data_IF_032081587566
#
_entry.id   IF_032081587566
#
_cell.length_a   1.000
_cell.length_b   1.000
_cell.length_c   1.000
_cell.angle_alpha   90.00
_cell.angle_beta   90.00
_cell.angle_gamma   90.00
#
_symmetry.space_group_name_H-M   'P 1'
#
loop_
_entity.id
_entity.type
_entity.pdbx_description
1 polymer ?
#
# COMPACT_ATOMS: atom_id res chain seq x y z
N UNK A 1 47.53 6.29 25.14
CA UNK A 1 46.23 5.21 23.97
C UNK A 1 45.64 6.62 23.48
N UNK A 2 46.00 7.28 22.25
CA UNK A 2 45.04 7.84 21.75
C UNK A 2 43.72 7.86 21.36
N UNK A 3 42.48 8.09 21.65
CA UNK A 3 40.90 8.47 21.13
C UNK A 3 41.11 8.94 19.87
N UNK A 4 41.50 7.84 19.02
CA UNK A 4 41.29 8.50 17.49
C UNK A 4 39.97 7.77 17.02
N UNK A 5 38.79 8.57 17.62
CA UNK A 5 37.68 8.50 16.65
C UNK A 5 37.88 8.72 15.47
N UNK A 6 37.82 8.16 14.44
CA UNK A 6 37.78 8.78 13.29
C UNK A 6 36.76 10.08 12.78
N UNK A 7 37.06 11.13 12.77
CA UNK A 7 36.43 12.38 12.16
C UNK A 7 35.54 12.65 10.85
N UNK A 8 35.74 11.41 10.33
CA UNK A 8 34.79 10.79 9.18
C UNK A 8 33.44 10.17 9.72
N UNK A 9 33.28 8.98 11.19
CA UNK A 9 32.60 8.83 11.66
C UNK A 9 31.68 9.78 12.51
N UNK A 10 32.33 10.89 13.11
CA UNK A 10 31.65 11.80 13.62
C UNK A 10 30.78 12.83 12.65
N UNK A 11 31.53 12.88 11.67
CA UNK A 11 30.69 14.24 10.63
C UNK A 11 29.53 13.16 10.37
N UNK A 12 29.68 11.85 9.68
CA UNK A 12 28.43 10.89 9.38
C UNK A 12 27.34 10.96 10.35
N UNK A 13 27.63 10.55 11.57
CA UNK A 13 26.92 10.82 12.68
C UNK A 13 26.13 11.85 12.76
N UNK A 14 26.58 13.13 12.74
CA UNK A 14 26.20 14.61 13.12
C UNK A 14 25.47 14.72 11.93
N UNK A 15 25.66 14.45 10.57
CA UNK A 15 24.75 14.79 9.28
C UNK A 15 23.43 14.02 9.36
N UNK A 16 23.55 12.00 9.76
CA UNK A 16 22.77 11.63 9.74
C UNK A 16 21.86 12.13 10.95
N UNK A 17 22.47 12.62 12.13
CA UNK A 17 21.36 12.84 13.18
C UNK A 17 20.28 14.78 12.52
N UNK A 18 21.11 15.10 11.81
CA UNK A 18 21.21 16.44 11.06
C UNK A 18 19.28 15.78 10.52
N UNK A 19 19.74 15.20 9.53
CA UNK A 19 18.83 14.43 8.30
C UNK A 19 17.55 13.93 9.16
N UNK A 20 17.74 13.57 10.02
CA UNK A 20 16.59 12.80 11.07
C UNK A 20 16.02 14.37 11.61
N UNK A 21 16.65 15.05 11.65
CA UNK A 21 16.16 16.18 12.75
C UNK A 21 15.00 16.85 11.54
N UNK A 22 15.34 17.14 10.44
CA UNK A 22 15.12 18.27 9.68
C UNK A 22 13.58 17.08 8.85
N UNK A 23 13.58 15.71 8.81
CA UNK A 23 12.81 14.93 8.69
C UNK A 23 10.99 15.30 9.62
N UNK A 24 11.80 15.11 11.03
CA UNK A 24 10.92 14.91 11.96
C UNK A 24 10.53 16.61 11.92
N UNK A 25 11.07 17.74 11.65
CA UNK A 25 10.69 18.86 11.44
C UNK A 25 9.70 18.90 10.24
N UNK A 26 9.65 18.14 9.07
CA UNK A 26 9.14 18.02 7.92
C UNK A 26 7.41 17.44 8.46
N UNK A 27 7.87 16.40 8.79
CA UNK A 27 6.81 15.72 9.62
C UNK A 27 5.49 16.20 10.51
N UNK A 28 6.42 17.38 11.68
CA UNK A 28 5.50 18.59 12.21
C UNK A 28 4.80 19.40 11.75
N UNK A 29 5.92 19.84 10.80
CA UNK A 29 4.80 20.55 9.59
C UNK A 29 3.51 20.12 8.79
N UNK A 30 4.02 18.72 8.45
CA UNK A 30 2.52 18.19 7.60
C UNK A 30 1.64 17.72 8.91
N UNK A 31 1.90 17.38 10.28
CA UNK A 31 0.75 17.23 10.89
C UNK A 31 -0.25 18.83 11.14
N UNK A 32 0.46 19.65 11.37
CA UNK A 32 0.26 20.88 12.22
C UNK A 32 -1.08 21.31 11.01
N UNK A 33 -0.12 21.10 9.22
CA UNK A 33 -1.07 21.62 7.90
C UNK A 33 -2.33 20.52 8.06
N UNK A 34 -2.32 19.29 8.30
CA UNK A 34 -3.93 18.97 8.29
C UNK A 34 -4.59 19.02 9.56
N UNK A 35 -4.18 19.31 10.89
CA UNK A 35 -4.53 19.77 11.88
C UNK A 35 -5.50 21.15 11.35
N UNK A 36 -4.69 21.92 11.32
CA UNK A 36 -5.31 23.79 10.87
C UNK A 36 -6.00 23.73 9.70
N UNK A 37 -6.21 22.62 8.70
CA UNK A 37 -7.30 22.61 7.45
C UNK A 37 -7.89 21.52 7.41
N UNK A 38 -8.84 21.31 8.80
CA UNK A 38 -9.53 20.16 8.98
C UNK A 38 -10.94 21.01 8.49
N UNK A 39 -11.54 20.17 8.22
CA UNK A 39 -13.31 21.11 8.03
C UNK A 39 -13.81 20.92 9.26
N UNK A 40 -14.80 21.58 9.92
CA UNK A 40 -15.11 22.01 11.18
C UNK A 40 -15.83 20.30 11.38
N UNK A 41 -16.80 20.22 10.16
CA UNK A 41 -17.56 18.78 10.41
C UNK A 41 -16.78 17.39 10.49
N UNK A 42 -15.45 17.41 10.75
CA UNK A 42 -14.17 16.40 11.02
C UNK A 42 -13.61 15.73 9.94
N UNK A 43 -13.72 16.41 8.70
CA UNK A 43 -13.41 15.63 7.13
C UNK A 43 -12.26 16.48 6.51
N UNK A 44 -11.78 16.12 5.96
CA UNK A 44 -10.26 16.61 4.87
C UNK A 44 -10.95 16.30 3.60
N UNK A 45 -10.43 17.58 2.44
CA UNK A 45 -10.47 17.23 1.45
C UNK A 45 -12.34 17.15 0.75
N UNK A 46 -12.68 15.29 1.03
CA UNK A 46 -14.10 15.40 0.11
C UNK A 46 -14.81 14.91 1.53
N UNK A 47 -16.23 15.53 1.77
CA UNK A 47 -17.17 14.72 2.75
C UNK A 47 -18.21 14.00 2.15
N UNK A 48 -17.39 13.09 0.78
CA UNK A 48 -18.27 12.02 0.20
C UNK A 48 -17.28 10.75 -0.36
N UNK A 49 -15.70 11.11 0.29
CA UNK A 49 -15.18 10.10 0.28
C UNK A 49 -14.37 10.25 1.45
N UNK A 50 -14.77 9.51 2.57
CA UNK A 50 -14.18 9.53 3.93
C UNK A 50 -12.56 8.82 3.90
N UNK A 51 -12.40 7.60 2.60
CA UNK A 51 -10.97 7.39 2.61
C UNK A 51 -10.14 8.77 3.22
N UNK A 52 -10.03 9.98 2.08
CA UNK A 52 -9.34 11.11 2.38
C UNK A 52 -9.15 11.59 4.05
N UNK A 53 -10.41 11.44 4.57
CA UNK A 53 -10.52 12.17 6.09
C UNK A 53 -9.38 10.20 6.65
N UNK A 54 -9.60 9.38 5.94
CA UNK A 54 -8.81 7.72 6.72
C UNK A 54 -7.04 8.33 6.46
N UNK A 55 -7.13 8.63 5.42
CA UNK A 55 -5.23 8.61 5.18
C UNK A 55 -4.70 9.43 6.12
N UNK A 56 -5.50 11.13 5.97
CA UNK A 56 -4.71 12.10 7.07
C UNK A 56 -5.14 11.37 8.35
N UNK A 57 -5.71 10.59 8.79
CA UNK A 57 -5.75 10.18 9.95
C UNK A 57 -4.66 9.62 10.62
N UNK A 58 -4.43 8.00 9.42
CA UNK A 58 -3.07 7.39 9.22
C UNK A 58 -2.35 8.20 9.35
N UNK A 59 -1.70 8.89 8.33
CA UNK A 59 -0.59 9.76 8.31
C UNK A 59 -0.81 10.60 9.68
N UNK A 60 -1.30 11.24 10.71
CA UNK A 60 -1.38 11.42 12.07
C UNK A 60 -1.05 10.49 12.87
N UNK A 61 -1.77 9.25 12.73
CA UNK A 61 -0.68 8.31 14.17
C UNK A 61 0.00 7.67 13.79
N UNK A 62 0.41 8.11 12.93
CA UNK A 62 1.98 7.25 12.05
C UNK A 62 3.18 8.70 12.39
N UNK A 63 2.76 9.71 12.59
CA UNK A 63 3.69 10.57 12.58
C UNK A 63 4.50 10.97 13.65
N UNK A 64 4.12 10.39 14.74
CA UNK A 64 5.38 10.81 16.20
C UNK A 64 5.19 12.17 16.91
N UNK A 65 3.83 12.43 16.75
CA UNK A 65 3.44 14.12 16.83
C UNK A 65 3.02 14.35 18.27
N UNK A 66 3.19 13.72 19.03
CA UNK A 66 2.43 13.74 20.72
C UNK A 66 1.40 14.91 21.08
N UNK A 67 2.85 16.20 21.22
CA UNK A 67 2.03 17.18 21.02
C UNK A 67 0.91 18.12 20.85
N UNK A 68 1.41 17.74 19.59
CA UNK A 68 -0.05 18.15 18.33
C UNK A 68 -1.09 17.44 18.76
N UNK A 69 -0.98 16.26 18.55
CA UNK A 69 -2.09 15.41 19.03
C UNK A 69 -2.77 15.83 20.13
N UNK A 70 -2.07 15.75 21.43
CA UNK A 70 -3.16 16.10 22.59
C UNK A 70 -3.46 17.94 22.54
N UNK A 71 -2.83 18.19 21.70
CA UNK A 71 -3.44 19.53 21.58
C UNK A 71 -4.78 19.74 20.38
N UNK A 72 -4.69 18.77 19.67
CA UNK A 72 -6.12 18.51 18.70
C UNK A 72 -6.66 17.17 18.60
N UNK A 73 -6.86 17.04 20.24
CA UNK A 73 -7.89 15.90 20.56
C UNK A 73 -9.16 15.90 19.87
N UNK A 74 -9.27 17.42 20.11
CA UNK A 74 -11.35 17.49 19.19
C UNK A 74 -11.39 17.42 17.95
N UNK A 75 -9.91 17.34 17.24
CA UNK A 75 -9.99 17.63 15.64
C UNK A 75 -9.81 16.44 15.51
N UNK A 76 -9.30 14.97 16.24
CA UNK A 76 -9.02 13.71 16.12
C UNK A 76 -10.42 12.77 16.36
N UNK A 77 -10.88 13.38 16.80
CA UNK A 77 -12.27 12.80 17.52
C UNK A 77 -13.26 12.79 16.52
N UNK A 78 -13.42 14.13 16.33
CA UNK A 78 -14.37 14.64 14.99
C UNK A 78 -14.13 13.99 13.73
N UNK A 79 -12.91 13.69 13.30
CA UNK A 79 -12.35 13.07 12.32
C UNK A 79 -12.57 11.72 12.08
N UNK A 80 -12.11 10.77 13.84
CA UNK A 80 -12.54 9.30 13.83
C UNK A 80 -14.39 9.19 14.10
N UNK A 81 -15.16 9.79 14.47
CA UNK A 81 -16.79 9.95 14.42
C UNK A 81 -17.25 10.05 13.21
N UNK A 82 -16.75 11.19 12.35
CA UNK A 82 -16.75 11.48 10.61
C UNK A 82 -17.02 9.86 9.76
N UNK A 83 -15.69 9.65 9.99
CA UNK A 83 -15.21 7.89 9.67
C UNK A 83 -16.09 6.98 9.87
N UNK A 84 -16.34 6.78 11.30
CA UNK A 84 -17.22 5.86 12.08
C UNK A 84 -18.82 6.46 11.53
N UNK A 85 -19.15 7.11 11.40
CA UNK A 85 -20.56 7.83 11.10
C UNK A 85 -20.74 7.70 9.63
N UNK A 86 -19.57 6.88 8.42
CA UNK A 86 -20.05 6.66 7.26
C UNK A 86 -20.32 4.53 6.81
N UNK A 87 -20.03 4.28 8.26
CA UNK A 87 -20.13 3.28 8.10
C UNK A 87 -22.15 2.44 8.07
N UNK A 88 -22.19 1.26 7.22
CA UNK A 88 -23.31 0.75 6.85
C UNK A 88 -23.15 -0.58 7.51
N UNK A 89 -24.90 -1.06 7.60
CA UNK A 89 -24.94 -2.26 8.39
C UNK A 89 -24.06 -3.62 8.60
N UNK A 90 -24.09 -3.68 6.99
CA UNK A 90 -22.65 -4.68 6.24
C UNK A 90 -21.20 -4.85 7.07
N UNK A 91 -20.78 -3.46 7.37
CA UNK A 91 -19.75 -3.35 7.55
C UNK A 91 -19.32 -2.03 6.79
N UNK A 92 -19.53 -2.22 5.60
CA UNK A 92 -18.72 -1.24 4.64
C UNK A 92 -18.75 0.06 5.34
N UNK A 93 -17.83 1.31 4.55
CA UNK A 93 -17.38 2.54 5.05
C UNK A 93 -17.54 3.24 4.29
N UNK A 94 -18.70 3.83 3.69
CA UNK A 94 -18.42 4.83 2.35
C UNK A 94 -19.68 5.55 2.84
N UNK A 95 -19.44 6.85 1.80
CA UNK A 95 -20.91 7.25 0.98
C UNK A 95 -21.19 7.71 -0.44
N UNK A 96 -21.37 6.00 -1.08
CA UNK A 96 -21.99 6.07 -2.05
C UNK A 96 -20.60 5.67 -3.20
N UNK A 97 -19.47 5.54 -3.26
CA UNK A 97 -18.56 5.19 -4.52
C UNK A 97 -17.09 4.54 -3.64
N UNK A 98 -16.41 4.22 -4.22
CA UNK A 98 -15.08 3.78 -4.31
C UNK A 98 -15.45 2.86 -2.79
N UNK A 99 -16.40 1.62 -2.72
CA UNK A 99 -16.81 1.44 -1.33
C UNK A 99 -15.76 0.38 -1.10
N UNK A 100 -15.23 -0.72 -1.51
CA UNK A 100 -13.93 -1.52 -0.84
C UNK A 100 -12.52 0.04 -0.18
N UNK A 101 -11.93 0.75 -1.13
CA UNK A 101 -11.08 1.81 -1.07
C UNK A 101 -11.88 2.50 0.08
N UNK A 102 -12.92 3.26 0.45
CA UNK A 102 -13.41 3.71 1.44
C UNK A 102 -13.20 2.96 2.89
N UNK A 103 -13.68 1.72 2.68
CA UNK A 103 -13.36 1.22 3.97
C UNK A 103 -12.46 0.58 4.38
N UNK A 104 -11.23 0.28 3.55
CA UNK A 104 -10.17 -0.21 3.90
C UNK A 104 -9.32 1.19 4.24
N UNK A 105 -9.01 2.38 3.72
CA UNK A 105 -8.59 2.88 4.29
C UNK A 105 -9.20 3.55 5.86
N UNK A 106 -10.30 3.51 5.68
CA UNK A 106 -11.13 3.93 6.97
C UNK A 106 -10.53 3.12 8.26
N UNK A 107 -10.91 1.45 7.91
CA UNK A 107 -10.32 0.39 8.49
C UNK A 107 -8.74 0.40 9.20
N UNK A 108 -7.79 0.90 8.02
CA UNK A 108 -6.32 1.65 9.12
C UNK A 108 -6.20 2.46 9.75
N UNK A 109 -7.17 3.54 9.52
CA UNK A 109 -7.15 4.78 10.58
C UNK A 109 -8.30 3.99 11.78
N UNK A 110 -8.78 3.55 11.69
CA UNK A 110 -9.30 3.03 12.94
C UNK A 110 -9.04 1.79 13.73
N UNK A 111 -8.37 1.56 13.44
CA UNK A 111 -7.30 0.31 14.02
C UNK A 111 -6.12 1.03 14.26
N UNK A 112 -5.59 2.10 14.21
CA UNK A 112 -4.28 2.64 14.29
C UNK A 112 -4.68 3.63 15.85
N UNK A 113 -5.89 4.05 15.75
CA UNK A 113 -6.74 4.91 16.67
C UNK A 113 -6.24 3.87 17.78
N UNK A 114 -6.64 3.11 17.69
CA UNK A 114 -6.52 1.88 19.33
C UNK A 114 -7.88 2.46 20.29
N UNK A 115 -9.56 2.45 19.76
CA UNK A 115 -10.08 2.81 20.49
C UNK A 115 -11.09 1.96 20.91
N UNK A 116 -11.36 1.03 22.13
CA UNK A 116 -12.25 -0.16 22.16
C UNK A 116 -13.39 0.01 21.50
N UNK A 117 -14.17 1.26 21.37
CA UNK A 117 -15.31 1.42 20.66
C UNK A 117 -15.75 1.11 19.24
N UNK A 118 -14.43 1.47 18.72
CA UNK A 118 -14.43 0.91 17.37
C UNK A 118 -14.12 -0.62 16.78
N UNK A 119 -14.10 -1.63 18.14
CA UNK A 119 -13.54 -2.98 17.52
C UNK A 119 -14.70 -3.86 16.36
N UNK A 120 -15.70 -3.50 17.02
CA UNK A 120 -17.21 -3.99 16.36
C UNK A 120 -17.13 -3.81 15.37
N UNK A 121 -16.84 -2.20 15.19
CA UNK A 121 -16.80 -1.79 13.37
C UNK A 121 -15.57 -2.31 12.90
N UNK A 122 -14.76 -2.01 13.04
CA UNK A 122 -13.36 -2.88 12.70
C UNK A 122 -13.33 -4.17 12.38
N UNK A 123 -14.13 -5.25 13.36
CA UNK A 123 -14.69 -6.48 13.15
C UNK A 123 -15.45 -6.72 11.64
N UNK A 124 -16.16 -5.73 11.06
CA UNK A 124 -17.07 -6.02 10.89
C UNK A 124 -15.94 -5.57 9.03
N UNK A 125 -16.07 -4.71 9.00
CA UNK A 125 -15.35 -3.87 7.88
C UNK A 125 -14.43 -5.07 7.46
N UNK A 126 -13.52 -5.75 8.18
CA UNK A 126 -12.71 -6.77 7.65
C UNK A 126 -13.43 -7.41 7.30
N UNK A 127 -13.99 -8.35 7.60
CA UNK A 127 -15.11 -9.17 7.29
C UNK A 127 -15.67 -8.80 5.65
N UNK A 128 -16.20 -7.65 5.63
CA UNK A 128 -16.66 -7.41 4.74
C UNK A 128 -15.32 -6.75 3.75
N UNK A 129 -14.29 -6.34 3.50
CA UNK A 129 -13.27 -6.66 2.32
C UNK A 129 -12.98 -7.51 2.36
N UNK A 130 -12.83 -8.92 3.29
CA UNK A 130 -12.74 -9.88 2.90
C UNK A 130 -13.85 -10.64 1.43
N UNK A 131 -14.78 -10.81 2.23
CA UNK A 131 -15.78 -11.25 1.06
C UNK A 131 -15.80 -10.65 -0.22
N UNK A 132 -14.83 -9.33 0.03
CA UNK A 132 -15.39 -8.53 -1.48
C UNK A 132 -14.34 -8.97 -2.38
N UNK A 133 -13.28 -9.95 -1.95
CA UNK A 133 -11.97 -10.69 -2.54
C UNK A 133 -12.68 -11.31 -4.02
N UNK A 134 -12.40 -10.87 -5.39
CA UNK A 134 -12.99 -11.56 -6.32
C UNK A 134 -12.69 -13.36 -6.19
N UNK A 135 -13.23 -14.09 -7.05
CA UNK A 135 -13.69 -15.25 -7.72
C UNK A 135 -14.23 -15.59 -8.73
N UNK A 136 -13.85 -15.38 -10.06
CA UNK A 136 -14.82 -15.49 -11.00
C UNK A 136 -14.55 -17.06 -11.48
N UNK A 137 -15.55 -17.36 -12.50
CA UNK A 137 -15.70 -18.66 -12.96
C UNK A 137 -16.06 -19.97 -12.14
N UNK A 138 -15.31 -20.82 -11.92
CA UNK A 138 -15.70 -21.54 -11.04
C UNK A 138 -15.02 -21.84 -9.54
N UNK A 139 -16.09 -20.96 -8.65
CA UNK A 139 -16.03 -21.06 -7.58
C UNK A 139 -14.92 -22.15 -6.53
N UNK A 140 -13.87 -21.37 -6.09
CA UNK A 140 -12.72 -21.44 -4.98
C UNK A 140 -12.01 -22.55 -6.13
N UNK A 141 -11.70 -21.75 -7.20
CA UNK A 141 -10.16 -21.98 -8.24
C UNK A 141 -10.08 -20.68 -9.04
N UNK A 142 -9.10 -20.75 -9.08
CA UNK A 142 -7.77 -19.73 -9.44
C UNK A 142 -8.03 -20.44 -11.12
N UNK A 143 -9.22 -20.02 -11.43
CA UNK A 143 -9.40 -20.45 -13.00
C UNK A 143 -9.60 -19.11 -13.89
N UNK A 144 -9.52 -17.82 -13.11
CA UNK A 144 -9.07 -16.36 -14.11
C UNK A 144 -7.91 -15.52 -13.32
N UNK A 145 -7.85 -14.63 -14.15
CA UNK A 145 -6.24 -14.05 -13.86
C UNK A 145 -7.08 -12.89 -13.45
N UNK A 146 -8.08 -12.52 -12.84
CA UNK A 146 -8.28 -11.50 -11.65
C UNK A 146 -8.75 -11.71 -10.57
N UNK A 147 -8.68 -13.50 -10.13
CA UNK A 147 -9.15 -14.01 -8.89
C UNK A 147 -7.89 -13.57 -7.91
N UNK A 148 -8.59 -13.26 -6.74
CA UNK A 148 -7.85 -13.03 -5.30
C UNK A 148 -7.86 -11.41 -5.63
N UNK A 149 -8.00 -10.74 -6.79
CA UNK A 149 -8.13 -9.22 -6.87
C UNK A 149 -8.92 -8.24 -5.87
N UNK A 150 -8.96 -7.39 -5.22
CA UNK A 150 -9.92 -6.08 -4.80
C UNK A 150 -10.27 -5.31 -6.21
N UNK A 151 -11.13 -4.99 -6.24
CA UNK A 151 -11.63 -3.77 -6.82
C UNK A 151 -12.20 -2.76 -5.81
N UNK A 152 -12.85 -1.77 -6.19
CA UNK A 152 -13.53 -0.93 -5.49
C UNK A 152 -15.26 -1.38 -4.91
N UNK A 153 -15.25 -2.45 -5.65
CA UNK A 153 -16.70 -2.96 -5.21
C UNK A 153 -17.92 -1.94 -5.92
N UNK A 154 -17.91 -1.24 -7.32
CA UNK A 154 -18.89 -0.59 -7.77
C UNK A 154 -19.19 -0.98 -9.33
N UNK A 155 -20.40 -0.48 -9.98
CA UNK A 155 -21.44 -0.76 -10.78
C UNK A 155 -20.16 -0.87 -12.06
N UNK A 156 -19.60 -0.85 -12.16
CA UNK A 156 -18.17 -0.90 -12.95
C UNK A 156 -16.67 -0.92 -12.39
N UNK A 157 -16.95 -2.50 -11.76
CA UNK A 157 -15.53 -2.63 -11.09
C UNK A 157 -14.11 -3.18 -12.17
N UNK A 158 -13.11 -2.47 -11.72
CA UNK A 158 -11.50 -3.36 -11.96
C UNK A 158 -11.18 -3.83 -10.86
N UNK A 159 -10.12 -5.38 -11.35
CA UNK A 159 -9.69 -5.50 -9.62
C UNK A 159 -7.98 -4.98 -9.92
N UNK A 160 -7.80 -4.16 -8.89
CA UNK A 160 -6.38 -3.54 -9.19
C UNK A 160 -5.47 -3.99 -8.41
N UNK A 161 -4.19 -3.44 -8.48
CA UNK A 161 -2.93 -3.45 -7.65
C UNK A 161 -3.24 -2.51 -6.42
N UNK A 162 -3.96 -0.95 -6.61
CA UNK A 162 -3.81 -0.17 -5.82
C UNK A 162 -4.80 -0.85 -4.65
N UNK A 163 -5.94 -0.97 -4.98
CA UNK A 163 -7.39 -1.24 -4.48
C UNK A 163 -6.78 -2.56 -3.73
N UNK A 164 -6.36 -3.58 -4.10
CA UNK A 164 -5.98 -4.75 -3.47
C UNK A 164 -4.64 -4.52 -2.47
N UNK A 165 -3.59 -3.26 -2.82
CA UNK A 165 -2.64 -3.01 -1.70
C UNK A 165 -3.77 -2.27 -0.29
N UNK A 166 -4.17 -1.53 -0.79
CA UNK A 166 -5.43 -1.34 0.77
C UNK A 166 -6.01 -2.15 1.04
N UNK A 167 -6.58 -3.16 0.42
CA UNK A 167 -6.84 -4.41 1.27
C UNK A 167 -6.03 -4.96 2.39
N UNK A 168 -4.69 -5.19 1.63
CA UNK A 168 -3.77 -5.91 2.19
C UNK A 168 -3.37 -5.05 3.51
N UNK A 169 -3.43 -3.96 3.26
CA UNK A 169 -2.58 -3.08 4.43
C UNK A 169 -3.98 -2.55 5.99
N UNK A 170 -5.19 -2.74 5.00
CA UNK A 170 -6.30 -2.61 6.65
C UNK A 170 -6.23 -4.09 7.03
N UNK A 171 -6.08 -4.99 6.03
CA UNK A 171 -5.79 -6.46 7.24
C UNK A 171 -4.96 -6.37 7.87
N UNK A 172 -3.72 -6.04 7.29
CA UNK A 172 -2.07 -6.35 8.68
C UNK A 172 -2.00 -5.44 9.52
N UNK A 173 -2.85 -3.99 9.31
CA UNK A 173 -3.07 -2.85 10.55
C UNK A 173 -3.95 -2.94 11.04
N UNK A 174 -5.02 -4.03 10.87
CA UNK A 174 -6.42 -4.46 11.84
C UNK A 174 -5.46 -5.83 12.69
N UNK A 175 -4.85 -6.42 12.26
CA UNK A 175 -3.93 -7.25 12.97
C UNK A 175 -3.83 -6.77 14.54
N UNK A 176 -3.25 -5.82 14.83
CA UNK A 176 -2.75 -5.26 15.31
C UNK A 176 -3.89 -4.53 16.41
N UNK A 177 -5.13 -3.99 16.03
CA UNK A 177 -5.91 -3.61 17.08
C UNK A 177 -6.90 -4.95 17.27
N UNK A 178 -7.34 -5.94 16.79
CA UNK A 178 -7.18 -7.04 16.99
C UNK A 178 -7.00 -8.21 18.12
N UNK A 179 -5.50 -8.38 17.51
CA UNK A 179 -5.05 -9.50 18.28
C UNK A 179 -4.36 -8.86 19.83
N UNK A 180 -4.35 -9.57 20.91
CA UNK A 180 -4.46 -9.18 22.36
C UNK A 180 -2.80 -9.55 22.26
N UNK A 181 -1.74 -8.89 23.31
CA UNK A 181 -1.10 -9.44 23.36
C UNK A 181 -0.43 -10.86 23.87
N UNK A 182 -1.24 -10.94 24.83
CA UNK A 182 -1.81 -12.53 25.68
C UNK A 182 -1.93 -13.75 24.32
N UNK A 183 -2.46 -12.97 22.98
CA UNK A 183 -2.10 -13.98 22.13
C UNK A 183 -2.58 -13.62 20.62
N UNK A 184 -1.02 -13.37 20.60
CA UNK A 184 -0.73 -13.40 19.46
C UNK A 184 -1.05 -13.90 18.40
N UNK A 185 -0.93 -15.50 18.31
CA UNK A 185 -1.51 -16.15 17.10
C UNK A 185 -3.33 -16.84 16.84
N UNK A 186 -4.01 -15.68 17.65
CA UNK A 186 -5.02 -16.11 17.62
C UNK A 186 -5.33 -16.04 16.38
N UNK A 187 -6.65 -16.77 15.70
CA UNK A 187 -6.77 -16.73 13.94
C UNK A 187 -7.82 -15.55 14.24
N UNK A 188 -7.56 -14.73 13.20
CA UNK A 188 -8.86 -14.19 13.06
C UNK A 188 -10.39 -14.73 12.45
N UNK A 189 -11.23 -13.91 12.35
CA UNK A 189 -12.50 -14.40 12.06
C UNK A 189 -12.73 -14.77 10.76
N UNK A 190 -12.25 -13.44 10.00
CA UNK A 190 -12.15 -13.20 8.54
C UNK A 190 -10.54 -12.94 8.41
N UNK A 191 -10.38 -13.03 7.37
CA UNK A 191 -9.05 -12.39 6.26
C UNK A 191 -9.46 -12.57 4.65
N UNK A 192 -8.59 -12.54 4.31
CA UNK A 192 -8.23 -12.53 2.62
C UNK A 192 -7.84 -13.78 2.25
N UNK A 193 -8.51 -14.44 1.24
CA UNK A 193 -7.56 -15.69 0.89
C UNK A 193 -6.28 -15.14 0.04
N UNK A 194 -5.12 -15.25 0.89
CA UNK A 194 -4.15 -15.01 0.47
C UNK A 194 -3.36 -15.54 -0.68
N UNK A 195 -3.76 -17.11 -0.75
CA UNK A 195 -3.53 -17.85 -2.31
C UNK A 195 -3.89 -17.62 -3.33
N UNK A 196 -5.24 -17.05 -3.21
CA UNK A 196 -5.89 -16.67 -4.23
C UNK A 196 -5.64 -14.98 -4.58
N UNK A 197 -4.77 -14.58 -3.02
CA UNK A 197 -4.41 -13.66 -3.79
C UNK A 197 -3.00 -13.06 -4.07
N UNK A 198 -2.13 -13.99 -3.85
CA UNK A 198 -0.96 -14.59 -4.48
C UNK A 198 -1.12 -14.84 -5.95
N UNK A 199 -2.34 -15.25 -6.53
CA UNK A 199 -2.50 -15.75 -7.81
C UNK A 199 -2.93 -14.54 -8.91
N UNK A 200 -3.66 -13.48 -8.46
CA UNK A 200 -3.69 -12.22 -8.41
C UNK A 200 -2.17 -11.69 -8.83
N UNK A 201 -1.56 -11.43 -7.53
CA UNK A 201 -0.16 -10.72 -7.83
C UNK A 201 0.73 -11.60 -8.98
N UNK A 202 0.90 -12.91 -9.46
CA UNK A 202 1.27 -13.53 -10.23
C UNK A 202 0.81 -13.17 -11.63
N UNK A 203 -0.73 -13.01 -12.05
CA UNK A 203 -1.14 -12.33 -13.18
C UNK A 203 -1.10 -11.04 -12.97
N UNK A 204 -0.45 -10.35 -12.31
CA UNK A 204 0.20 -8.74 -12.69
C UNK A 204 1.34 -8.16 -12.50
N UNK A 205 1.85 -9.44 -12.57
CA UNK A 205 3.86 -9.40 -12.42
C UNK A 205 4.22 -9.74 -13.82
N UNK A 206 4.92 -8.86 -14.75
CA UNK A 206 5.94 -9.31 -15.89
C UNK A 206 6.80 -10.44 -15.53
N UNK A 207 6.31 -11.65 -15.61
CA UNK A 207 6.81 -12.87 -14.94
C UNK A 207 6.06 -14.13 -15.47
N UNK A 208 6.11 -14.11 -17.01
CA UNK A 208 4.64 -14.85 -17.32
C UNK A 208 4.80 -16.18 -17.25
N UNK A 209 6.20 -16.91 -16.74
CA UNK A 209 5.76 -18.17 -16.69
C UNK A 209 5.35 -18.86 -15.37
N UNK A 210 5.28 -17.09 -14.49
CA UNK A 210 3.74 -17.39 -13.12
C UNK A 210 2.46 -17.82 -13.62
N UNK A 211 2.31 -16.85 -14.28
CA UNK A 211 1.11 -17.03 -14.71
C UNK A 211 0.32 -17.21 -16.49
N UNK A 212 -0.93 -17.28 -16.12
CA UNK A 212 -1.52 -17.61 -17.20
C UNK A 212 -2.04 -16.47 -18.32
N UNK A 213 -2.02 -15.56 -17.83
CA UNK A 213 -2.63 -13.98 -17.91
C UNK A 213 -1.94 -14.06 -19.57
N UNK A 214 -2.20 -13.71 -20.41
CA UNK A 214 -1.79 -13.43 -22.10
C UNK A 214 -1.04 -12.17 -22.23
N UNK A 215 -1.31 -11.06 -21.28
CA UNK A 215 -0.81 -9.87 -21.54
C UNK A 215 0.64 -9.29 -20.74
N UNK A 216 0.96 -10.14 -20.47
CA UNK A 216 1.94 -10.35 -19.79
C UNK A 216 3.42 -10.28 -20.64
N UNK A 217 4.39 -8.84 -20.47
CA UNK A 217 5.62 -8.72 -21.24
C UNK A 217 6.30 -10.18 -21.26
N UNK A 218 7.30 -10.48 -22.08
CA UNK A 218 8.55 -11.19 -21.48
C UNK A 218 9.69 -10.52 -21.78
N UNK A 219 9.68 -9.80 -22.50
CA UNK A 219 10.46 -8.37 -22.72
C UNK A 219 11.77 -8.35 -21.19
N UNK A 220 13.06 -8.14 -21.64
CA UNK A 220 13.86 -7.97 -20.69
C UNK A 220 13.29 -6.70 -19.70
N UNK A 221 13.12 -5.74 -20.47
CA UNK A 221 13.23 -4.11 -19.73
C UNK A 221 11.95 -4.28 -19.01
N UNK A 222 11.05 -5.55 -18.60
CA UNK A 222 9.78 -5.57 -18.17
C UNK A 222 9.68 -6.48 -17.21
N UNK A 223 10.79 -6.83 -17.33
CA UNK A 223 10.98 -8.82 -16.52
C UNK A 223 10.93 -8.44 -15.24
N UNK A 224 10.13 -8.77 -14.02
CA UNK A 224 10.01 -8.76 -12.61
C UNK A 224 9.07 -7.79 -12.36
N UNK A 225 8.89 -6.30 -13.02
CA UNK A 225 7.87 -5.48 -12.89
C UNK A 225 6.43 -5.76 -12.66
N UNK A 226 5.98 -4.73 -12.13
CA UNK A 226 4.23 -4.93 -12.25
C UNK A 226 3.39 -4.20 -13.27
N UNK A 227 2.19 -4.94 -13.45
CA UNK A 227 1.17 -4.42 -14.33
C UNK A 227 -0.15 -3.76 -13.20
N UNK A 228 -0.97 -2.64 -13.80
CA UNK A 228 -1.89 -2.09 -12.69
C UNK A 228 -3.07 -3.46 -12.36
N UNK A 229 -3.72 -4.43 -13.34
CA UNK A 229 -4.38 -5.27 -13.16
C UNK A 229 -3.97 -5.99 -14.64
N UNK A 230 -4.59 -7.20 -14.88
CA UNK A 230 -5.01 -8.32 -15.54
C UNK A 230 -5.29 -7.33 -17.13
N UNK A 231 -4.88 -7.08 -18.31
CA UNK A 231 -5.41 -6.14 -19.30
C UNK A 231 -5.33 -4.63 -19.23
N UNK A 232 -4.42 -4.25 -18.10
CA UNK A 232 -4.04 -2.33 -18.13
C UNK A 232 -2.60 -2.41 -17.59
N UNK A 233 -2.31 -1.63 -17.96
CA UNK A 233 -0.91 -0.40 -17.25
C UNK A 233 -1.15 1.07 -17.54
N UNK A 234 -0.65 1.65 -16.76
CA UNK A 234 -0.55 2.97 -17.10
C UNK A 234 0.51 3.66 -18.06
N UNK A 235 1.68 2.37 -17.48
CA UNK A 235 2.96 3.01 -18.65
C UNK A 235 2.70 2.57 -20.16
N UNK A 236 1.29 2.12 -20.51
CA UNK A 236 0.87 1.57 -21.99
C UNK A 236 1.43 0.31 -22.17
N UNK A 237 1.41 -0.19 -23.68
CA UNK A 237 1.66 -0.93 -24.14
C UNK A 237 3.13 -1.29 -25.53
N UNK A 238 3.47 -2.43 -25.05
CA UNK A 238 4.88 -2.82 -26.23
C UNK A 238 4.41 -3.95 -27.17
N UNK A 239 5.41 -4.45 -27.78
CA UNK A 239 4.77 -5.24 -28.87
C UNK A 239 5.76 -6.22 -28.78
N UNK A 240 5.68 -7.42 -27.73
CA UNK A 240 6.36 -8.61 -27.31
C UNK A 240 7.47 -8.92 -28.64
N UNK A 241 8.70 -9.11 -28.55
CA UNK A 241 9.19 -9.22 -29.80
C UNK A 241 9.43 -10.93 -29.90
N UNK A 242 9.20 -11.62 -28.97
CA UNK A 242 9.36 -13.15 -28.89
C UNK A 242 7.56 -13.51 -29.43
N UNK A 243 6.41 -13.40 -28.80
CA UNK A 243 5.43 -13.90 -28.81
C UNK A 243 4.60 -12.30 -30.56
N UNK A 244 5.11 -11.71 -30.34
CA UNK A 244 4.63 -10.28 -31.42
C UNK A 244 3.24 -10.08 -31.21
N UNK A 245 2.68 -10.48 -29.85
CA UNK A 245 1.53 -9.64 -29.41
C UNK A 245 1.64 -8.31 -28.99
N UNK A 246 0.73 -7.88 -28.33
CA UNK A 246 0.83 -6.39 -27.56
C UNK A 246 0.92 -7.48 -25.95
N UNK A 247 1.82 -6.51 -25.11
CA UNK A 247 2.19 -6.92 -23.89
C UNK A 247 2.36 -5.50 -22.65
N UNK A 248 1.82 -5.00 -21.87
CA UNK A 248 1.74 -4.28 -20.70
C UNK A 248 3.25 -4.22 -19.83
N UNK A 249 3.44 -2.85 -20.14
CA UNK A 249 4.39 -2.38 -19.50
C UNK A 249 4.50 -2.32 -17.39
N UNK A 250 5.84 -2.51 -17.35
CA UNK A 250 6.13 -2.24 -15.99
C UNK A 250 5.77 -0.99 -15.46
N UNK A 251 5.74 -0.44 -14.50
CA UNK A 251 5.92 0.69 -13.96
C UNK A 251 6.57 1.03 -12.41
N UNK A 252 7.01 2.47 -12.14
CA UNK A 252 8.04 2.25 -10.73
C UNK A 252 6.70 1.96 -9.79
N UNK A 253 5.50 2.93 -9.57
CA UNK A 253 4.73 2.73 -8.50
C UNK A 253 4.07 1.41 -8.17
N UNK A 254 3.57 1.02 -9.00
CA UNK A 254 2.96 -0.51 -9.23
C UNK A 254 3.70 -1.59 -8.76
N UNK A 255 5.44 -1.71 -8.95
CA UNK A 255 6.08 -2.25 -9.15
C UNK A 255 6.49 -2.22 -7.33
N UNK A 256 6.32 -1.37 -7.24
CA UNK A 256 6.80 -0.72 -5.63
C UNK A 256 5.16 -1.62 -4.42
N UNK A 257 4.15 -1.06 -4.92
CA UNK A 257 3.10 -1.84 -4.26
C UNK A 257 3.02 -3.18 -4.72
N UNK A 258 3.88 -4.20 -5.76
CA UNK A 258 3.41 -5.40 -5.83
C UNK A 258 4.80 -6.46 -4.61
N UNK A 259 5.76 -5.56 -4.37
CA UNK A 259 6.83 -5.71 -3.16
C UNK A 259 6.14 -5.57 -2.19
N UNK A 260 5.70 -4.80 -1.97
CA UNK A 260 4.63 -4.72 -0.71
C UNK A 260 3.76 -5.25 -0.71
N UNK A 261 3.03 -5.52 -1.45
CA UNK A 261 1.62 -6.81 -1.38
C UNK A 261 2.78 -8.22 -0.91
N UNK A 262 3.48 -8.76 -1.47
CA UNK A 262 4.67 -9.66 -1.40
C UNK A 262 5.08 -10.02 0.33
N UNK A 263 5.48 -8.90 0.90
CA UNK A 263 5.70 -8.55 1.86
C UNK A 263 5.15 -8.83 3.17
N UNK A 264 3.30 -8.43 2.91
CA UNK A 264 2.56 -8.33 3.71
C UNK A 264 2.04 -9.51 3.25
N UNK A 265 1.82 -10.23 2.37
CA UNK A 265 1.21 -11.43 1.84
C UNK A 265 2.30 -12.78 2.73
N UNK A 266 3.13 -11.98 3.68
CA UNK A 266 4.29 -12.99 4.51
C UNK A 266 5.31 -13.69 3.11
N UNK A 267 5.12 -13.67 1.79
CA UNK A 267 6.42 -14.78 0.81
C UNK A 267 8.14 -13.96 1.10
N UNK A 268 8.23 -14.89 1.38
CA UNK A 268 10.16 -14.73 1.70
C UNK A 268 10.57 -13.88 0.52
N UNK A 269 12.02 -13.31 0.91
CA UNK A 269 13.00 -12.64 -0.03
C UNK A 269 13.55 -13.88 -0.96
N UNK A 270 13.72 -15.06 -0.18
CA UNK A 270 13.79 -16.10 -1.52
C UNK A 270 12.80 -16.82 -2.46
N UNK A 271 12.10 -16.02 -2.43
CA UNK A 271 10.63 -16.25 -3.68
C UNK A 271 11.22 -15.64 -4.95
N UNK A 272 11.47 -16.42 -5.84
CA UNK A 272 12.06 -15.97 -7.09
C UNK A 272 11.30 -14.68 -7.80
N UNK A 273 9.64 -14.36 -7.45
CA UNK A 273 8.66 -13.30 -7.75
C UNK A 273 9.22 -12.29 -7.10
N UNK A 274 9.41 -12.55 -5.75
CA UNK A 274 10.42 -11.14 -5.20
C UNK A 274 11.88 -10.76 -5.70
N UNK A 275 12.61 -11.25 -5.40
CA UNK A 275 13.79 -11.78 -6.46
C UNK A 275 13.73 -10.53 -7.84
N UNK A 276 12.73 -10.71 -8.78
CA UNK A 276 12.57 -10.59 -9.86
C UNK A 276 12.13 -8.95 -9.47
N UNK A 277 10.46 -9.07 -8.62
CA UNK A 277 10.52 -7.56 -8.44
C UNK A 277 11.65 -6.63 -7.99
N UNK A 278 12.35 -7.23 -7.17
CA UNK A 278 13.28 -6.29 -6.18
C UNK A 278 14.50 -5.87 -7.45
N UNK A 279 15.01 -7.16 -8.74
CA UNK A 279 15.93 -6.48 -9.44
C UNK A 279 15.57 -5.80 -10.76
N UNK A 280 14.46 -5.74 -10.99
CA UNK A 280 13.08 -4.50 -11.57
C UNK A 280 13.80 -3.19 -11.12
N UNK A 281 13.21 -3.23 -10.36
CA UNK A 281 13.18 -1.85 -9.16
C UNK A 281 14.46 -1.20 -9.09
N UNK A 282 15.63 -2.19 -8.74
CA UNK A 282 17.27 -1.74 -8.71
C UNK A 282 17.43 -1.01 -10.02
N UNK A 283 17.14 -1.60 -11.13
CA UNK A 283 17.26 -1.14 -12.65
C UNK A 283 16.93 0.06 -13.25
N UNK A 284 15.50 0.03 -12.67
CA UNK A 284 14.83 1.23 -12.65
C UNK A 284 14.47 2.23 -11.18
N UNK A 285 15.62 2.43 -10.83
CA UNK A 285 15.22 3.31 -9.49
C UNK A 285 15.78 4.86 -9.99
N UNK A 286 15.20 5.49 -9.43
CA UNK A 286 14.88 6.94 -10.01
C UNK A 286 14.32 7.59 -8.42
N UNK A 287 14.83 8.91 -8.50
CA UNK A 287 13.87 9.95 -7.55
C UNK A 287 13.78 11.20 -8.72
N UNK A 288 13.44 10.66 -9.58
CA UNK A 288 13.68 12.20 -10.56
C UNK A 288 11.62 11.73 -11.71
N UNK A 289 11.85 10.85 -11.65
CA UNK A 289 10.33 10.29 -12.21
C UNK A 289 9.25 9.25 -11.55
N UNK A 290 8.54 8.64 -11.71
CA UNK A 290 7.91 7.61 -11.48
C UNK A 290 8.50 6.47 -12.78
N UNK A 291 9.09 5.57 -12.70
CA UNK A 291 9.73 4.61 -14.00
C UNK A 291 8.45 4.19 -14.69
N UNK A 292 8.27 4.82 -16.26
CA UNK A 292 7.14 4.69 -17.11
C UNK A 292 6.16 5.31 -17.20
N UNK A 293 6.45 6.44 -16.20
CA UNK A 293 4.75 7.46 -15.93
C UNK A 293 6.00 8.90 -15.67
N UNK A 294 7.17 9.06 -16.18
CA UNK A 294 7.19 10.50 -15.95
C UNK A 294 7.28 10.87 -14.67
N UNK A 295 6.66 12.32 -14.51
CA UNK A 295 5.90 12.89 -13.06
C UNK A 295 4.42 12.76 -12.88
N UNK A 296 3.96 11.91 -13.50
CA UNK A 296 3.14 11.25 -13.13
C UNK A 296 2.96 10.58 -11.38
N UNK A 297 1.94 10.75 -10.91
CA UNK A 297 2.17 9.74 -9.02
C UNK A 297 3.45 10.13 -8.76
N UNK A 298 4.11 10.81 -8.98
CA UNK A 298 5.72 10.58 -8.75
C UNK A 298 5.65 10.39 -7.32
N UNK A 299 5.27 11.51 -6.13
CA UNK A 299 4.65 11.50 -4.98
C UNK A 299 4.37 9.81 -4.10
N UNK A 300 3.17 9.57 -5.18
CA UNK A 300 2.61 8.18 -4.56
C UNK A 300 3.49 7.48 -4.86
N UNK A 301 4.90 7.17 -5.84
CA UNK A 301 6.08 6.48 -6.17
C UNK A 301 6.78 6.50 -4.75
N UNK A 302 7.00 7.40 -4.65
CA UNK A 302 7.91 7.77 -3.31
C UNK A 302 7.28 7.33 -2.08
N UNK A 303 6.20 7.38 -1.81
CA UNK A 303 5.20 7.01 -0.64
C UNK A 303 5.66 5.16 -0.61
N UNK A 304 4.86 4.78 -2.02
CA UNK A 304 4.72 3.47 -2.27
C UNK A 304 6.79 2.46 -1.58
N UNK A 305 7.57 3.32 -2.48
CA UNK A 305 8.80 3.21 -2.10
C UNK A 305 9.72 2.86 -1.14
N UNK A 306 9.31 4.34 -0.13
CA UNK A 306 9.83 3.91 1.06
C UNK A 306 9.07 3.13 1.78
N UNK A 307 7.75 3.11 1.93
CA UNK A 307 7.22 1.50 2.86
C UNK A 307 7.44 0.23 2.04
N UNK A 308 7.62 -0.43 0.84
CA UNK A 308 7.89 -0.93 0.14
C UNK A 308 9.15 -1.89 0.85
N UNK A 309 10.15 -0.99 0.77
CA UNK A 309 11.84 -0.93 0.79
C UNK A 309 11.66 -1.37 2.46
N UNK A 310 11.14 -0.74 3.33
CA UNK A 310 10.69 -1.07 4.77
C UNK A 310 10.14 -2.60 5.11
N UNK A 311 9.04 -2.59 3.85
CA UNK A 311 8.51 -3.84 4.25
C UNK A 311 9.59 -5.11 4.23
N UNK A 312 10.25 -5.34 2.66
CA UNK A 312 10.65 -5.91 2.36
C UNK A 312 11.98 -6.23 2.91
N UNK A 313 12.38 -5.18 4.20
CA UNK A 313 13.54 -5.40 4.40
C UNK A 313 14.65 -5.01 3.62
N UNK A 314 14.55 -4.61 2.20
CA UNK A 314 15.83 -4.12 1.41
C UNK A 314 16.62 -2.52 1.94
N UNK A 315 17.77 -3.06 2.20
CA UNK A 315 18.43 -1.70 3.09
C UNK A 315 18.80 -0.63 1.59
N UNK A 316 19.32 -1.79 0.10
CA UNK A 316 19.76 -1.43 -0.53
C UNK A 316 19.44 -1.52 -2.23
N UNK A 317 19.56 -0.97 -2.89
CA UNK A 317 19.16 -1.17 -4.03
C UNK A 317 20.11 -1.36 -5.17
N UNK A 318 20.29 -2.60 -6.05
CA UNK A 318 21.26 -2.17 -6.71
C UNK A 318 21.01 -1.66 -8.33
N UNK A 319 21.26 -0.36 -8.36
CA UNK A 319 20.99 0.58 -9.17
C UNK A 319 22.14 0.75 -10.26
N UNK A 320 21.71 1.26 -11.73
CA UNK A 320 22.82 1.81 -12.67
C UNK A 320 23.57 2.50 -11.49
N UNK A 321 25.54 2.57 -12.26
CA UNK A 321 26.15 3.19 -11.13
C UNK A 321 25.54 4.70 -11.65
N UNK A 322 25.00 5.08 -12.73
CA UNK A 322 24.83 7.08 -12.75
C UNK A 322 23.85 7.80 -12.12
N UNK A 323 23.05 6.51 -10.84
CA UNK A 323 22.42 7.06 -9.96
C UNK A 323 22.52 6.64 -8.79
N UNK A 324 23.82 6.06 -8.74
CA UNK A 324 24.65 6.34 -7.02
C UNK A 324 25.46 7.62 -6.77
#
# INVERSE_FOLDING_TARGET
MLLFTSLGQSAYAEEHERKLTEVREAIERGARFLYKNQNPAGWWSSSEIPALTALALVALEMSEVAKLDAKYGSERRRALDFIAGSAKPDGSIHRGQLVNYNTACSLMALSLADEPRFRSLILKARAYIADSQIDLGEKDKMDDYHDGGVGYNSKYDHWDLNNTLMAIEAMRMSELALRRPDKPDQPLESDLDWKALEHFLASCQNLPERSNNPSLSSSAEDRGGFIYHPGESKAGEVVDEQTRRLALRSYGSISYAGMMSFAYARVGSDDERVKAVIDWLGRNYTIEENPGMGSEGVYYYYHLMAKALKAQGVATLEGPKENK
#
